data_IF_583305548906
#
_entry.id   IF_583305548906
#
_cell.length_a   1.000
_cell.length_b   1.000
_cell.length_c   1.000
_cell.angle_alpha   90.00
_cell.angle_beta   90.00
_cell.angle_gamma   90.00
#
_symmetry.space_group_name_H-M   'P 1'
#
loop_
_entity.id
_entity.type
_entity.pdbx_description
1 polymer ?
#
# COMPACT_ATOMS: atom_id res chain seq x y z
N UNK A 1 8.61 -17.71 3.56
CA UNK A 1 8.46 -16.59 2.79
C UNK A 1 7.18 -15.78 2.93
N UNK A 2 5.75 -16.17 2.99
CA UNK A 2 5.29 -15.35 2.56
C UNK A 2 4.56 -14.97 3.82
N UNK A 3 4.67 -15.93 4.95
CA UNK A 3 4.39 -15.52 6.26
C UNK A 3 5.33 -14.40 6.61
N UNK A 4 6.91 -14.32 6.76
CA UNK A 4 7.27 -13.39 7.24
C UNK A 4 7.08 -12.25 6.23
N UNK A 5 6.66 -11.72 5.01
CA UNK A 5 6.69 -10.62 4.34
C UNK A 5 5.16 -10.25 5.00
N UNK A 6 4.16 -11.41 5.15
CA UNK A 6 2.78 -10.97 5.71
C UNK A 6 3.03 -10.01 7.68
N UNK A 7 4.07 -10.92 8.03
CA UNK A 7 4.45 -10.60 9.24
C UNK A 7 4.78 -8.76 9.33
N UNK A 8 5.99 -8.33 8.12
CA UNK A 8 6.20 -7.73 8.31
C UNK A 8 5.35 -6.08 7.45
N UNK A 9 4.49 -6.65 6.85
CA UNK A 9 3.56 -6.12 5.97
C UNK A 9 2.31 -5.63 7.23
N UNK A 10 2.00 -6.57 8.02
CA UNK A 10 1.54 -6.03 9.06
C UNK A 10 2.05 -4.97 10.11
N UNK A 11 3.76 -4.90 10.52
CA UNK A 11 4.22 -4.02 11.71
C UNK A 11 4.09 -2.61 10.25
N UNK A 12 4.25 -3.09 8.97
CA UNK A 12 4.14 -1.40 8.78
C UNK A 12 2.59 -0.68 8.61
N UNK A 13 1.36 -1.28 8.05
CA UNK A 13 0.38 -0.76 8.99
C UNK A 13 0.02 -0.53 9.95
N UNK A 14 0.64 -1.31 10.79
CA UNK A 14 0.48 -0.81 12.17
C UNK A 14 1.30 0.62 12.66
N UNK A 15 2.83 0.65 12.33
CA UNK A 15 3.28 1.54 11.94
C UNK A 15 2.57 2.71 11.47
N UNK A 16 2.29 2.99 10.39
CA UNK A 16 1.55 3.76 10.11
C UNK A 16 -0.17 4.42 10.67
N UNK A 17 -0.69 3.73 11.37
CA UNK A 17 -2.17 4.40 12.07
C UNK A 17 -1.19 4.29 13.54
N UNK A 18 -0.50 3.85 13.53
CA UNK A 18 0.42 4.72 15.36
C UNK A 18 1.24 6.16 14.60
N UNK A 19 1.26 6.20 13.63
CA UNK A 19 2.20 7.37 13.23
C UNK A 19 3.66 7.45 13.66
N UNK A 20 4.07 6.19 13.98
CA UNK A 20 5.43 5.48 14.00
C UNK A 20 6.38 5.84 13.10
N UNK A 21 7.14 6.90 12.84
CA UNK A 21 7.58 7.48 11.75
C UNK A 21 8.94 6.77 11.49
N UNK A 22 9.51 6.22 12.81
CA UNK A 22 10.97 5.70 12.98
C UNK A 22 10.73 3.86 12.01
N UNK A 23 9.11 3.47 12.35
CA UNK A 23 8.99 2.29 11.95
C UNK A 23 8.55 2.31 10.75
N UNK A 24 7.94 3.02 10.02
CA UNK A 24 7.66 3.32 8.59
C UNK A 24 9.46 3.62 8.23
N UNK A 25 10.04 4.30 8.20
CA UNK A 25 11.62 4.15 7.80
C UNK A 25 12.25 3.12 7.77
N UNK A 26 11.62 2.06 8.73
CA UNK A 26 12.80 0.88 8.53
C UNK A 26 11.98 0.23 7.74
N UNK A 27 10.78 -0.10 6.64
CA UNK A 27 9.76 -0.75 6.45
C UNK A 27 9.80 0.22 5.03
N UNK A 28 9.87 0.83 4.87
CA UNK A 28 9.63 1.62 3.25
C UNK A 28 11.60 1.81 2.89
N UNK A 29 11.18 1.16 1.62
CA UNK A 29 12.58 1.76 1.16
C UNK A 29 12.82 3.22 0.90
N UNK A 30 14.23 3.34 0.64
CA UNK A 30 14.09 4.88 0.46
C UNK A 30 13.81 5.77 -0.70
N UNK A 31 13.42 5.04 -1.83
CA UNK A 31 12.39 5.30 -2.89
C UNK A 31 11.30 5.60 -2.80
N UNK A 32 10.61 4.69 -1.74
CA UNK A 32 9.24 4.65 -1.35
C UNK A 32 8.52 5.46 -1.88
N UNK A 33 7.06 5.52 -3.16
CA UNK A 33 6.20 5.97 -3.08
C UNK A 33 5.15 5.50 -3.00
N UNK A 34 3.92 6.68 -2.75
CA UNK A 34 2.62 5.92 -2.36
C UNK A 34 1.87 6.94 -3.32
N UNK A 35 1.52 6.31 -4.02
CA UNK A 35 0.36 7.19 -5.51
C UNK A 35 -1.36 6.80 -5.01
N UNK A 36 -1.55 7.89 -4.22
CA UNK A 36 -2.83 8.43 -4.32
C UNK A 36 -3.82 8.52 -4.89
N UNK A 37 -4.34 7.66 -5.97
CA UNK A 37 -5.41 7.75 -6.55
C UNK A 37 -6.54 8.42 -5.70
N UNK A 38 -7.02 8.51 -5.04
CA UNK A 38 -8.07 8.66 -4.04
C UNK A 38 -7.90 10.56 -3.86
N UNK A 39 -6.33 10.82 -3.46
CA UNK A 39 -5.91 11.89 -3.64
C UNK A 39 -5.48 13.19 -4.93
N UNK A 40 -4.98 12.24 -5.92
CA UNK A 40 -4.09 12.36 -7.05
C UNK A 40 -2.96 12.81 -6.73
N UNK A 41 -2.73 12.84 -5.49
CA UNK A 41 -0.65 12.98 -5.04
C UNK A 41 0.03 12.04 -4.82
N UNK A 42 0.92 11.75 -5.48
CA UNK A 42 2.40 10.83 -5.49
C UNK A 42 3.13 11.71 -4.37
N UNK A 43 3.30 10.64 -3.23
CA UNK A 43 4.06 11.09 -1.84
C UNK A 43 5.52 10.52 -2.06
N UNK A 44 6.14 10.65 -1.17
CA UNK A 44 7.77 10.01 -1.34
C UNK A 44 7.64 9.70 0.28
N UNK A 45 9.20 10.04 0.95
CA UNK A 45 9.41 9.45 2.55
C UNK A 45 9.47 10.90 2.88
N UNK A 46 8.61 11.84 2.64
CA UNK A 46 8.80 13.27 3.13
C UNK A 46 7.36 13.41 3.75
N UNK A 47 6.58 12.66 3.58
CA UNK A 47 5.33 12.44 3.97
C UNK A 47 5.51 11.96 5.56
N UNK A 48 6.82 11.09 5.95
CA UNK A 48 7.45 11.39 6.97
C UNK A 48 7.15 12.31 8.20
N UNK A 49 7.47 13.56 7.58
CA UNK A 49 7.58 14.50 8.84
C UNK A 49 6.40 15.11 9.01
N UNK A 50 5.42 15.51 7.80
CA UNK A 50 4.07 15.45 7.97
C UNK A 50 3.23 14.30 8.87
N UNK A 51 3.60 13.43 9.30
CA UNK A 51 2.82 12.60 10.19
C UNK A 51 3.67 12.75 11.34
N UNK A 52 4.93 13.14 11.18
CA UNK A 52 5.52 13.81 12.41
C UNK A 52 4.93 14.84 13.05
N UNK A 53 4.58 15.62 12.37
CA UNK A 53 4.04 16.98 12.72
C UNK A 53 2.55 16.42 13.17
N UNK A 54 1.51 15.54 12.42
CA UNK A 54 0.79 15.78 12.78
C UNK A 54 0.30 14.73 13.99
N UNK A 55 1.32 13.61 14.56
CA UNK A 55 1.82 13.23 15.46
C UNK A 55 2.04 14.11 16.88
N UNK A 56 2.51 14.74 16.63
CA UNK A 56 2.91 16.05 17.96
C UNK A 56 2.07 16.87 17.97
N UNK A 57 1.15 17.06 17.30
CA UNK A 57 -0.25 18.17 17.49
C UNK A 57 -1.41 17.10 17.66
N UNK A 58 -1.26 16.10 18.09
CA UNK A 58 -2.50 14.93 18.31
C UNK A 58 -3.51 15.06 17.07
N UNK A 59 -3.13 14.89 16.83
CA UNK A 59 -3.96 15.82 14.92
C UNK A 59 -3.85 14.18 14.12
N UNK A 60 -2.77 12.66 14.78
CA UNK A 60 -2.79 11.67 13.51
C UNK A 60 -3.90 11.12 13.53
N UNK A 61 -5.13 10.79 12.81
CA UNK A 61 -6.26 10.03 12.73
C UNK A 61 -6.47 9.64 11.56
N UNK A 62 -5.56 8.35 11.54
CA UNK A 62 -5.41 7.91 9.61
C UNK A 62 -6.77 6.95 9.75
N UNK A 63 -7.46 7.00 8.18
CA UNK A 63 -8.81 6.12 8.49
C UNK A 63 -7.90 4.24 8.28
N UNK A 64 -8.55 3.77 9.96
CA UNK A 64 -8.02 2.27 9.33
C UNK A 64 -8.72 1.21 7.99
N UNK A 65 -8.38 0.74 7.74
CA UNK A 65 -8.54 -0.60 6.27
C UNK A 65 -9.13 -1.49 6.98
N UNK A 66 -10.54 -1.76 6.43
CA UNK A 66 -10.92 -3.52 7.11
C UNK A 66 -10.55 -4.03 5.50
N UNK A 67 -9.94 -4.76 5.49
CA UNK A 67 -9.30 -5.44 4.26
C UNK A 67 -9.83 -6.76 4.52
N UNK A 68 -10.06 -6.88 3.17
CA UNK A 68 -11.66 -7.84 2.64
C UNK A 68 -10.64 -9.32 2.39
N UNK A 69 -9.52 -9.27 1.25
CA UNK A 69 -9.17 -10.12 0.94
C UNK A 69 -7.45 -9.46 0.18
N UNK A 70 -6.76 -10.50 0.40
CA UNK A 70 -5.38 -10.57 0.07
C UNK A 70 -4.68 -11.34 -0.68
N UNK A 71 -3.76 -10.99 -1.90
CA UNK A 71 -3.03 -12.22 -2.82
C UNK A 71 -1.39 -11.65 -2.79
N UNK A 72 -1.02 -12.26 -3.00
CA UNK A 72 0.36 -12.25 -2.87
C UNK A 72 1.18 -13.21 -4.15
N UNK A 73 1.43 -12.29 -4.73
CA UNK A 73 2.30 -12.69 -6.62
C UNK A 73 3.87 -12.38 -6.06
N UNK A 74 4.69 -13.61 -5.96
CA UNK A 74 6.19 -13.81 -5.79
C UNK A 74 7.19 -13.74 -7.23
N UNK A 75 7.91 -13.14 -7.45
CA UNK A 75 8.98 -13.57 -8.71
C UNK A 75 9.32 -14.55 -8.06
N UNK A 76 9.86 -15.32 -10.03
CA UNK A 76 10.69 -16.74 -9.84
C UNK A 76 11.76 -16.75 -9.10
N UNK A 77 12.67 -15.87 -8.29
CA UNK A 77 13.64 -15.97 -7.44
C UNK A 77 12.98 -15.25 -6.13
N UNK A 78 11.49 -15.18 -5.87
CA UNK A 78 11.42 -15.08 -4.53
C UNK A 78 11.90 -13.64 -3.49
N UNK A 79 12.51 -13.01 -4.73
CA UNK A 79 13.27 -11.48 -3.79
C UNK A 79 12.62 -10.65 -4.06
N UNK A 80 11.12 -10.57 -5.02
CA UNK A 80 9.76 -9.69 -4.88
C UNK A 80 8.43 -9.74 -5.06
N UNK A 81 7.70 -8.92 -4.38
CA UNK A 81 6.34 -9.67 -4.20
C UNK A 81 5.69 -8.75 -4.29
N UNK A 82 4.68 -8.70 -5.50
CA UNK A 82 3.45 -7.85 -5.92
C UNK A 82 2.19 -8.42 -4.48
N UNK A 83 1.62 -7.04 -3.73
CA UNK A 83 0.41 -7.68 -2.93
C UNK A 83 -0.57 -6.89 -3.54
N UNK A 84 -1.81 -7.29 -3.73
CA UNK A 84 -3.45 -7.18 -4.26
C UNK A 84 -4.13 -7.48 -3.17
N UNK A 85 -4.56 -6.07 -2.54
CA UNK A 85 -5.20 -6.45 -1.44
C UNK A 85 -6.68 -5.49 -1.78
N UNK A 86 -7.89 -5.75 -1.36
CA UNK A 86 -9.00 -5.34 -1.20
C UNK A 86 -9.76 -4.30 0.15
N UNK A 87 -9.89 -3.03 0.55
CA UNK A 87 -10.55 -2.85 1.63
C UNK A 87 -12.52 -2.48 1.40
N UNK A 88 -13.07 -3.21 2.08
CA UNK A 88 -14.17 -2.90 1.95
C UNK A 88 -15.05 -1.57 2.75
N UNK A 89 -13.81 -1.09 4.06
CA UNK A 89 -14.38 0.04 4.72
C UNK A 89 -12.80 0.97 4.56
N UNK A 90 -13.05 1.70 3.84
CA UNK A 90 -13.83 2.28 3.02
C UNK A 90 -13.26 1.89 1.62
N UNK A 91 -14.11 1.90 0.60
CA UNK A 91 -14.01 0.42 -0.58
C UNK A 91 -12.64 1.44 -1.08
N UNK A 92 -11.46 0.63 -1.09
CA UNK A 92 -10.28 0.92 -1.97
C UNK A 92 -9.09 -0.30 -2.33
N UNK A 93 -9.24 -0.08 -3.62
CA UNK A 93 -7.85 -1.38 -4.04
C UNK A 93 -6.57 -0.53 -3.98
N UNK A 94 -5.47 -1.28 -3.15
CA UNK A 94 -4.57 -1.40 -2.82
C UNK A 94 -3.21 -2.32 -3.50
N UNK A 95 -2.66 -1.65 -4.02
CA UNK A 95 -1.39 -2.74 -4.58
C UNK A 95 0.21 -2.15 -4.33
N UNK A 96 0.30 -3.38 -3.70
CA UNK A 96 1.93 -2.96 -2.90
C UNK A 96 3.06 -3.61 -3.92
N UNK A 97 3.92 -2.77 -4.13
CA UNK A 97 5.61 -3.55 -4.12
C UNK A 97 6.42 -3.85 -3.38
N UNK A 98 6.87 -5.15 -2.87
CA UNK A 98 7.84 -5.50 -1.80
C UNK A 98 8.97 -6.31 -2.53
N UNK A 99 10.22 -5.56 -2.01
CA UNK A 99 11.63 -6.60 -2.78
C UNK A 99 12.01 -7.37 -1.26
N UNK A 100 13.00 -7.86 -1.32
CA UNK A 100 13.97 -8.40 -0.12
C UNK A 100 15.24 -7.76 -0.65
N UNK A 101 16.37 -7.43 0.74
CA UNK A 101 17.15 -6.98 0.75
C UNK A 101 17.71 -6.74 2.10
N UNK A 102 17.67 -7.95 2.38
CA UNK A 102 18.28 -8.23 3.68
C UNK A 102 16.95 -8.43 4.70
N UNK A 103 15.91 -7.82 3.96
CA UNK A 103 14.57 -7.94 4.97
C UNK A 103 13.76 -7.10 3.88
N UNK A 104 12.19 -7.30 4.31
CA UNK A 104 11.40 -7.05 3.23
C UNK A 104 11.14 -5.58 3.34
N UNK A 105 11.07 -4.63 2.26
CA UNK A 105 10.69 -3.08 2.09
C UNK A 105 9.79 -3.00 0.82
N UNK A 106 8.50 -1.78 1.42
CA UNK A 106 8.10 -1.53 0.29
C UNK A 106 8.33 -0.55 -0.35
N UNK A 107 8.21 -0.51 -1.61
CA UNK A 107 8.91 0.43 -2.92
C UNK A 107 7.89 1.40 -3.57
N UNK A 108 6.37 0.52 -3.21
CA UNK A 108 5.94 1.17 -4.36
C UNK A 108 4.14 0.93 -3.65
N UNK A 109 2.98 1.82 -3.32
CA UNK A 109 2.19 1.62 -2.51
C UNK A 109 1.15 2.07 -3.74
N UNK A 110 0.12 1.86 -4.11
CA UNK A 110 -1.09 2.84 -5.22
C UNK A 110 -2.61 2.30 -4.70
N UNK A 111 -2.74 3.30 -4.39
CA UNK A 111 -4.39 3.06 -3.96
C UNK A 111 -5.20 3.85 -4.67
N UNK A 112 -6.55 3.30 -5.24
CA UNK A 112 -7.34 3.62 -6.58
C UNK A 112 -8.74 2.78 -5.54
N UNK A 113 -9.45 3.93 -5.95
CA UNK A 113 -11.18 3.87 -5.59
C UNK A 113 -11.87 2.72 -6.11
N UNK A 114 -12.06 1.80 -5.50
CA UNK A 114 -12.89 0.46 -6.74
C UNK A 114 -13.85 0.68 -7.25
N UNK A 115 -15.16 1.95 -6.97
CA UNK A 115 -15.35 2.71 -8.27
C UNK A 115 -14.82 2.94 -9.84
N UNK A 116 -13.61 3.16 -9.20
CA UNK A 116 -12.72 3.36 -10.97
C UNK A 116 -12.86 2.62 -11.31
N UNK A 117 -11.83 1.39 -10.66
CA UNK A 117 -12.06 -0.14 -10.96
C UNK A 117 -13.41 -0.61 -11.91
N UNK A 118 -14.14 -0.50 -10.95
CA UNK A 118 -15.56 -0.98 -11.60
C UNK A 118 -15.84 -0.60 -13.01
N UNK A 119 -15.34 0.64 -13.15
CA UNK A 119 -16.30 1.56 -14.42
C UNK A 119 -15.10 1.05 -15.42
N UNK A 120 -14.47 0.76 -15.39
CA UNK A 120 -13.83 -0.11 -16.58
C UNK A 120 -14.06 -0.87 -16.72
N UNK A 121 -14.74 -1.82 -16.11
CA UNK A 121 -15.18 -3.06 -16.50
C UNK A 121 -16.23 -2.94 -17.68
N UNK A 122 -16.91 -2.64 -18.25
CA UNK A 122 -17.72 -3.30 -18.46
C UNK A 122 -17.39 -3.62 -20.10
N UNK A 123 -17.05 -3.82 -20.07
CA UNK A 123 -17.67 -4.43 -20.57
C UNK A 123 -16.61 -5.09 -21.09
N UNK A 124 -16.77 -5.41 -21.16
CA UNK A 124 -16.17 -5.52 -21.76
C UNK A 124 -15.82 -5.74 -22.11
N UNK A 125 -15.23 -5.85 -22.34
CA UNK A 125 -14.45 -6.09 -22.61
C UNK A 125 -14.35 -5.82 -23.13
N UNK A 126 -13.82 -5.91 -22.62
CA UNK A 126 -12.97 -6.30 -23.16
C UNK A 126 -12.33 -6.12 -23.14
N UNK A 127 -12.08 -6.68 -22.96
CA UNK A 127 -11.52 -6.08 -22.66
C UNK A 127 -10.84 -5.56 -22.36
N UNK A 128 -10.47 -5.70 -22.01
CA UNK A 128 -10.18 -5.53 -21.48
C UNK A 128 -9.99 -4.81 -20.83
N UNK A 129 -9.67 -4.84 -20.65
CA UNK A 129 -9.59 -4.46 -20.09
C UNK A 129 -9.43 -4.52 -19.60
N UNK A 130 -9.19 -4.55 -19.58
CA UNK A 130 -8.61 -4.59 -18.64
C UNK A 130 -7.47 -4.19 -17.75
N UNK A 131 -7.04 -4.17 -18.18
CA UNK A 131 -5.55 -3.91 -17.99
C UNK A 131 -5.29 -2.68 -17.19
N UNK A 132 -6.78 -2.44 -16.47
CA UNK A 132 -6.72 -1.31 -15.72
C UNK A 132 -5.56 -1.82 -14.61
N UNK A 133 -5.29 -2.10 -14.07
CA UNK A 133 -4.73 -2.28 -12.92
C UNK A 133 -3.40 -2.93 -12.83
#
# INVERSE_FOLDING_TARGET
MQEQLQHTRQQWLQAYYAGDVLQLAQHEHPQFQLHNRLSGHIEGRERHEHIAFAVAHQAWKPARWHIACERFVFSDDGLQCQVAAEADTPEVSIQEFWVWEQCWRIVQCVLTPVSENTVITPTSDHSGLTGRL
#
